data_IF_975903527482
#
_entry.id   IF_975903527482
#
_cell.length_a   1.000
_cell.length_b   1.000
_cell.length_c   1.000
_cell.angle_alpha   90.00
_cell.angle_beta   90.00
_cell.angle_gamma   90.00
#
_symmetry.space_group_name_H-M   'P 1'
#
loop_
_entity.id
_entity.type
_entity.pdbx_description
1 polymer ?
#
# COMPACT_ATOMS: atom_id res chain seq x y z
N UNK A 1 26.32 5.47 10.65
CA UNK A 1 24.92 5.54 9.60
C UNK A 1 24.11 4.33 9.24
N UNK A 2 22.96 3.68 10.03
CA UNK A 2 22.50 2.59 9.27
C UNK A 2 22.10 3.54 8.04
N UNK A 3 22.25 2.82 6.81
CA UNK A 3 22.57 3.05 5.23
C UNK A 3 21.43 1.88 5.13
N UNK A 4 20.17 2.14 4.29
CA UNK A 4 19.25 1.27 3.73
C UNK A 4 20.02 0.81 2.74
N UNK A 5 19.80 -1.20 2.69
CA UNK A 5 20.19 -1.91 2.21
C UNK A 5 19.13 -3.43 1.98
N UNK A 6 18.71 -3.43 1.05
CA UNK A 6 17.84 -4.53 0.28
C UNK A 6 17.93 -5.95 0.76
N UNK A 7 19.30 -6.11 0.37
CA UNK A 7 20.08 -7.21 1.00
C UNK A 7 20.25 -7.84 2.49
N UNK A 8 19.92 -7.25 3.60
CA UNK A 8 19.76 -7.28 4.60
C UNK A 8 18.11 -6.92 5.10
N UNK A 9 17.26 -7.13 4.25
CA UNK A 9 16.00 -7.19 4.34
C UNK A 9 15.53 -8.69 4.71
N UNK A 10 15.30 -8.82 6.21
CA UNK A 10 14.72 -10.29 6.08
C UNK A 10 13.17 -10.44 5.68
N UNK A 11 13.42 -11.68 5.28
CA UNK A 11 11.94 -11.82 4.51
C UNK A 11 11.48 -13.56 5.67
N UNK A 12 10.33 -13.31 5.69
CA UNK A 12 9.67 -13.92 6.80
C UNK A 12 9.31 -14.99 6.04
N UNK A 13 9.36 -16.34 6.04
CA UNK A 13 8.94 -17.54 5.52
C UNK A 13 7.11 -17.75 5.55
N UNK A 14 6.74 -17.13 6.60
CA UNK A 14 5.34 -17.53 6.92
C UNK A 14 4.46 -16.95 5.86
N UNK A 15 3.76 -17.73 4.87
CA UNK A 15 3.01 -17.42 3.60
C UNK A 15 2.07 -15.76 4.09
N UNK A 16 1.18 -15.90 5.15
CA UNK A 16 0.63 -14.73 5.30
C UNK A 16 1.66 -13.67 6.10
N UNK A 17 2.59 -13.89 6.14
CA UNK A 17 3.43 -12.23 6.76
C UNK A 17 3.17 -10.95 5.33
N UNK A 18 2.99 -10.08 5.68
CA UNK A 18 2.96 -8.93 4.92
C UNK A 18 3.57 -8.58 3.74
N UNK A 19 5.51 -8.99 3.93
CA UNK A 19 6.50 -9.71 3.10
C UNK A 19 5.82 -10.05 1.39
N UNK A 20 5.17 -11.65 2.00
CA UNK A 20 5.18 -12.68 1.47
C UNK A 20 3.95 -12.47 0.55
N UNK A 21 2.75 -11.93 1.42
CA UNK A 21 1.69 -11.14 0.70
C UNK A 21 1.32 -10.42 -0.67
N UNK A 22 2.50 -8.90 0.05
CA UNK A 22 2.53 -8.26 -1.01
C UNK A 22 3.42 -8.79 -2.20
N UNK A 23 4.79 -9.81 -1.91
CA UNK A 23 5.78 -10.00 -2.58
C UNK A 23 4.84 -11.06 -4.09
N UNK A 24 3.71 -11.77 -3.22
CA UNK A 24 2.89 -12.99 -4.04
C UNK A 24 2.05 -11.86 -5.32
N UNK A 25 1.71 -11.05 -4.93
CA UNK A 25 0.48 -10.09 -6.13
C UNK A 25 1.83 -9.44 -6.83
N UNK A 26 2.62 -9.08 -6.11
CA UNK A 26 3.61 -8.41 -6.98
C UNK A 26 4.64 -9.59 -8.21
N UNK A 27 4.90 -10.56 -7.94
CA UNK A 27 4.88 -11.28 -8.73
C UNK A 27 3.90 -11.84 -9.80
N UNK A 28 2.97 -11.54 -9.37
CA UNK A 28 1.67 -12.37 -10.28
C UNK A 28 1.34 -10.40 -11.34
N UNK A 29 1.52 -9.97 -10.61
CA UNK A 29 1.89 -8.21 -11.26
C UNK A 29 2.69 -8.34 -12.63
N UNK A 30 4.18 -8.80 -11.82
CA UNK A 30 5.33 -8.67 -13.13
C UNK A 30 4.96 -9.53 -14.48
N UNK A 31 4.51 -10.95 -14.21
CA UNK A 31 4.12 -11.68 -15.04
C UNK A 31 2.77 -11.99 -15.96
N UNK A 32 2.07 -10.24 -15.82
CA UNK A 32 0.43 -10.13 -16.16
C UNK A 32 -0.30 -10.64 -15.43
N UNK A 33 -0.30 -11.80 -14.71
CA UNK A 33 -0.87 -12.49 -14.50
C UNK A 33 -2.03 -12.53 -13.42
N UNK A 34 -2.40 -11.76 -13.00
CA UNK A 34 -3.13 -10.91 -11.83
C UNK A 34 -4.79 -10.75 -12.25
N UNK A 35 -4.97 -10.63 -13.43
CA UNK A 35 -6.36 -11.05 -14.12
C UNK A 35 -6.62 -12.60 -14.15
N UNK A 36 -5.71 -13.64 -14.41
CA UNK A 36 -5.96 -14.60 -14.99
C UNK A 36 -5.92 -15.79 -13.48
N UNK A 37 -5.29 -15.13 -12.58
CA UNK A 37 -5.36 -15.97 -11.24
C UNK A 37 -5.84 -15.25 -9.99
N UNK A 38 -6.45 -16.59 -9.09
CA UNK A 38 -6.77 -16.15 -7.91
C UNK A 38 -5.85 -16.10 -7.05
N UNK A 39 -5.84 -15.44 -5.80
CA UNK A 39 -4.65 -15.97 -5.03
C UNK A 39 -5.69 -16.30 -4.05
N UNK A 40 -5.10 -16.93 -3.08
CA UNK A 40 -5.80 -17.43 -2.03
C UNK A 40 -4.78 -18.22 -0.50
N UNK A 41 -4.96 -16.92 0.62
CA UNK A 41 -4.12 -17.20 1.48
C UNK A 41 -4.61 -18.12 2.65
N UNK A 42 -5.67 -18.12 2.85
CA UNK A 42 -6.56 -19.59 3.72
C UNK A 42 -7.82 -20.33 3.01
N UNK A 43 -7.88 -21.27 3.34
CA UNK A 43 -8.91 -21.88 3.29
C UNK A 43 -8.19 -23.10 1.87
N UNK A 44 -8.98 -23.86 1.26
CA UNK A 44 -8.54 -25.00 0.41
C UNK A 44 -7.87 -24.28 -0.55
N UNK A 45 -7.24 -24.93 -1.26
CA UNK A 45 -6.38 -24.33 -2.34
C UNK A 45 -5.31 -23.10 -1.97
N UNK A 46 -5.30 -22.86 -0.76
CA UNK A 46 -4.32 -22.18 -0.10
C UNK A 46 -3.39 -22.42 -0.79
N UNK A 47 -2.75 -20.93 -0.79
CA UNK A 47 -1.01 -20.77 -1.07
C UNK A 47 -0.05 -21.56 0.03
N UNK A 48 0.63 -23.00 -0.06
CA UNK A 48 1.01 -23.85 0.36
C UNK A 48 2.85 -23.43 0.70
N UNK A 49 3.11 -22.49 -0.44
CA UNK A 49 4.50 -22.22 -0.25
C UNK A 49 4.80 -20.89 -0.48
N UNK A 50 6.14 -20.45 0.20
CA UNK A 50 6.92 -18.80 0.37
C UNK A 50 7.56 -18.47 -0.43
N UNK A 51 7.27 -17.14 -1.25
CA UNK A 51 8.20 -17.33 -2.19
C UNK A 51 9.59 -17.00 -2.01
N UNK A 52 10.67 -17.36 -2.05
CA UNK A 52 12.19 -17.35 -2.14
C UNK A 52 12.47 -16.42 -1.59
N UNK A 53 13.31 -15.55 -0.62
CA UNK A 53 13.94 -13.89 -0.27
C UNK A 53 14.50 -13.12 -0.97
N UNK A 54 15.49 -14.32 -2.03
CA UNK A 54 15.53 -13.40 -3.31
C UNK A 54 14.49 -12.55 -4.12
N UNK A 55 13.83 -13.09 -4.43
CA UNK A 55 12.42 -13.14 -5.57
C UNK A 55 11.47 -12.03 -4.68
N UNK A 56 11.27 -11.73 -3.22
CA UNK A 56 10.52 -11.01 -2.74
C UNK A 56 11.50 -9.43 -2.50
N UNK A 57 12.67 -9.75 -2.22
CA UNK A 57 13.53 -8.14 -2.32
C UNK A 57 13.81 -7.90 -3.88
N UNK A 58 13.62 -8.43 -4.76
CA UNK A 58 13.85 -8.28 -6.22
C UNK A 58 12.21 -7.19 -6.52
N UNK A 59 11.23 -7.87 -6.08
CA UNK A 59 9.77 -7.67 -6.41
C UNK A 59 9.56 -6.05 -5.50
N UNK A 60 10.02 -6.18 -4.57
CA UNK A 60 10.20 -4.95 -3.48
C UNK A 60 11.23 -4.08 -3.93
N UNK A 61 12.21 -3.80 -4.52
CA UNK A 61 13.05 -2.73 -4.98
C UNK A 61 12.41 -2.50 -6.44
N UNK A 62 11.83 -3.28 -7.07
CA UNK A 62 11.58 -2.75 -8.51
C UNK A 62 10.25 -2.01 -8.46
N UNK A 63 8.91 -2.14 -7.42
CA UNK A 63 8.04 -1.79 -6.65
C UNK A 63 7.76 -0.51 -6.10
N UNK A 64 8.81 -0.63 -5.06
CA UNK A 64 9.08 0.39 -4.17
C UNK A 64 10.21 1.18 -4.22
N UNK A 65 11.55 0.61 -5.07
CA UNK A 65 12.58 1.61 -4.54
C UNK A 65 12.64 2.71 -5.75
N UNK A 66 12.82 1.34 -6.57
CA UNK A 66 13.03 2.03 -8.46
C UNK A 66 12.16 3.65 -8.81
N UNK A 67 11.23 3.97 -8.22
CA UNK A 67 10.23 4.68 -8.79
C UNK A 67 9.90 5.95 -7.48
N UNK A 68 11.13 5.91 -6.75
CA UNK A 68 11.47 7.10 -5.61
C UNK A 68 12.08 8.31 -5.94
N UNK A 69 11.62 9.49 -5.47
CA UNK A 69 12.78 10.41 -5.57
C UNK A 69 13.62 10.18 -4.30
N UNK A 70 15.09 10.53 -4.05
CA UNK A 70 16.13 9.85 -2.96
C UNK A 70 15.85 9.96 -1.82
N UNK A 71 14.99 10.69 -1.39
CA UNK A 71 14.87 11.06 0.41
C UNK A 71 13.63 9.96 0.81
N UNK A 72 13.51 9.15 0.65
CA UNK A 72 12.60 8.04 1.34
C UNK A 72 12.97 6.39 1.56
N UNK A 73 13.79 6.54 1.47
CA UNK A 73 14.75 4.80 1.57
C UNK A 73 14.80 4.68 3.28
N UNK A 74 13.49 4.31 3.71
CA UNK A 74 13.84 3.87 5.34
C UNK A 74 13.24 2.51 5.84
N UNK A 75 13.50 1.50 6.31
CA UNK A 75 12.94 0.18 7.00
C UNK A 75 11.34 0.82 7.45
N UNK A 76 11.33 2.44 8.06
CA UNK A 76 10.05 1.89 8.70
C UNK A 76 8.59 2.83 7.56
N UNK A 77 9.31 3.59 6.31
CA UNK A 77 8.52 3.40 5.13
C UNK A 77 8.15 2.21 4.86
N UNK A 78 8.98 1.38 4.40
CA UNK A 78 8.72 0.04 4.39
C UNK A 78 7.62 -1.00 5.14
N UNK A 79 8.17 -0.96 6.10
CA UNK A 79 7.22 -1.02 6.71
C UNK A 79 5.71 -0.82 7.23
N UNK A 80 5.20 0.47 6.76
CA UNK A 80 4.01 0.91 6.78
C UNK A 80 2.89 0.65 5.60
N UNK A 81 4.18 0.53 4.38
CA UNK A 81 3.67 0.23 2.72
C UNK A 81 3.33 -1.03 3.12
N UNK A 82 4.24 -2.00 3.23
CA UNK A 82 3.93 -3.38 3.25
C UNK A 82 2.98 -3.65 4.07
N UNK A 83 2.59 -3.34 5.17
CA UNK A 83 1.86 -3.76 5.99
C UNK A 83 0.40 -2.92 5.71
N UNK A 84 0.54 -2.40 4.95
CA UNK A 84 -0.48 -1.12 4.91
C UNK A 84 -1.61 -2.21 3.32
N UNK A 85 -0.18 -2.41 2.65
CA UNK A 85 -0.67 -2.63 1.02
C UNK A 85 -1.20 -4.39 1.64
N UNK A 86 -0.28 -5.22 2.42
CA UNK A 86 -1.06 -6.36 2.66
C UNK A 86 -2.33 -6.85 2.93
N UNK A 87 -2.99 -5.78 4.03
CA UNK A 87 -3.89 -5.80 4.58
C UNK A 87 -5.41 -5.94 3.78
N UNK A 88 -4.81 -4.84 2.34
CA UNK A 88 -5.90 -4.24 1.36
C UNK A 88 -5.38 -5.73 0.67
N UNK A 89 -4.80 -6.24 0.02
CA UNK A 89 -4.70 -7.49 -0.20
C UNK A 89 -5.28 -9.01 -0.36
N UNK A 90 -5.40 -9.13 1.53
CA UNK A 90 -5.79 -9.82 2.22
C UNK A 90 -7.37 -9.80 1.98
N UNK A 91 -8.20 -8.56 2.46
CA UNK A 91 -9.58 -8.43 1.52
C UNK A 91 -9.23 -8.35 0.47
N UNK A 92 -8.97 -8.10 -0.58
CA UNK A 92 -8.69 -8.01 -2.49
C UNK A 92 -8.94 -9.74 -2.83
N UNK A 93 -8.02 -10.49 -1.87
CA UNK A 93 -8.67 -12.17 -2.15
C UNK A 93 -9.63 -12.65 -1.56
N UNK A 94 -10.07 -11.72 -0.84
CA UNK A 94 -11.20 -12.54 -0.07
C UNK A 94 -12.30 -12.25 -0.23
N UNK A 95 -12.35 -10.98 -1.31
CA UNK A 95 -14.12 -10.75 -1.82
C UNK A 95 -14.52 -11.50 -2.86
N UNK A 96 -15.38 -11.59 -2.44
CA UNK A 96 -16.21 -12.45 -4.21
C UNK A 96 -16.12 -12.03 -4.85
N UNK A 97 -16.57 -10.62 -4.96
CA UNK A 97 -16.73 -9.58 -6.21
C UNK A 97 -15.78 -9.59 -7.47
N UNK A 98 -14.32 -9.76 -6.76
CA UNK A 98 -13.52 -9.36 -7.42
C UNK A 98 -12.55 -10.91 -7.77
N UNK A 99 -13.37 -11.94 -7.49
CA UNK A 99 -12.88 -13.12 -8.34
C UNK A 99 -13.42 -12.95 -10.00
N UNK A 100 -12.26 -13.95 -10.35
CA UNK A 100 -11.81 -13.80 -11.46
C UNK A 100 -13.40 -14.47 -12.52
N UNK A 101 -13.99 -15.19 -11.80
CA UNK A 101 -15.41 -15.89 -12.60
C UNK A 101 -16.09 -15.32 -11.99
N UNK A 102 -16.29 -13.99 -11.39
CA UNK A 102 -17.57 -13.00 -10.86
C UNK A 102 -17.03 -11.88 -11.99
N UNK A 103 -15.81 -11.50 -12.19
CA UNK A 103 -16.07 -10.58 -12.93
C UNK A 103 -15.90 -10.44 -14.34
N UNK A 104 -15.74 -11.88 -14.87
CA UNK A 104 -16.09 -12.38 -16.10
C UNK A 104 -17.41 -12.27 -16.24
N UNK A 105 -18.17 -12.57 -14.81
CA UNK A 105 -19.83 -12.66 -15.46
C UNK A 105 -20.01 -11.24 -15.20
N UNK A 106 -19.74 -10.53 -14.58
CA UNK A 106 -20.34 -8.81 -14.62
C UNK A 106 -19.96 -7.96 -15.85
N UNK A 107 -18.57 -8.16 -16.33
CA UNK A 107 -18.21 -7.15 -17.38
C UNK A 107 -17.28 -8.07 -18.06
N UNK A 108 -17.08 -7.32 -19.25
CA UNK A 108 -16.25 -7.61 -20.58
C UNK A 108 -14.80 -7.22 -20.51
N UNK A 109 -14.13 -5.88 -19.00
CA UNK A 109 -12.96 -5.61 -19.07
C UNK A 109 -12.14 -6.50 -18.28
N UNK A 110 -11.50 -6.73 -18.87
CA UNK A 110 -10.31 -7.93 -18.87
C UNK A 110 -9.45 -7.49 -17.22
N UNK A 111 -9.09 -6.14 -17.41
CA UNK A 111 -7.93 -5.51 -16.71
C UNK A 111 -8.30 -4.93 -14.91
N UNK A 112 -9.44 -5.17 -14.58
CA UNK A 112 -9.87 -4.63 -13.47
C UNK A 112 -9.01 -5.18 -12.37
N UNK A 113 -8.72 -5.98 -12.19
CA UNK A 113 -8.37 -6.78 -11.03
C UNK A 113 -6.41 -5.93 -10.74
N UNK A 114 -5.69 -5.83 -12.00
CA UNK A 114 -4.51 -5.09 -12.36
C UNK A 114 -4.60 -3.65 -12.14
N UNK A 115 -5.50 -3.02 -12.56
CA UNK A 115 -6.38 -1.78 -12.31
C UNK A 115 -6.20 -1.55 -10.80
N UNK A 116 -6.84 -2.61 -10.08
CA UNK A 116 -7.16 -2.44 -8.77
C UNK A 116 -5.91 -2.13 -8.02
N UNK A 117 -5.05 -3.04 -8.78
CA UNK A 117 -3.49 -3.41 -7.79
C UNK A 117 -2.95 -2.37 -7.71
N UNK A 118 -2.70 -1.41 -8.75
CA UNK A 118 -1.99 -0.61 -9.61
C UNK A 118 -2.27 0.69 -8.13
N UNK A 119 -3.95 0.83 -7.95
CA UNK A 119 -4.22 1.58 -6.95
C UNK A 119 -3.83 1.41 -5.74
N UNK A 120 -4.01 0.50 -5.22
CA UNK A 120 -3.86 -0.05 -4.02
C UNK A 120 -2.13 0.18 -3.69
N UNK A 121 -1.28 -0.12 -4.78
CA UNK A 121 -0.05 0.05 -4.42
C UNK A 121 0.39 1.50 -4.71
N UNK A 122 -0.57 2.13 -5.12
CA UNK A 122 -0.28 3.95 -5.20
C UNK A 122 -0.73 4.17 -4.04
N UNK A 123 -1.62 4.30 -3.38
CA UNK A 123 -2.30 4.45 -2.23
C UNK A 123 -1.78 4.36 -1.22
N UNK A 124 -1.18 3.17 -1.22
CA UNK A 124 -0.43 2.61 0.10
C UNK A 124 1.13 3.71 0.33
N UNK A 125 1.79 3.83 -0.88
CA UNK A 125 2.81 4.39 -1.05
C UNK A 125 2.54 6.04 -0.27
N UNK A 126 1.76 6.59 -0.79
CA UNK A 126 0.93 7.77 -0.51
C UNK A 126 0.87 7.37 1.06
N UNK A 127 -0.02 6.54 1.89
CA UNK A 127 -0.45 6.45 3.13
C UNK A 127 0.88 6.70 3.57
N UNK A 128 2.10 5.69 3.02
CA UNK A 128 3.37 5.44 4.01
C UNK A 128 4.30 7.17 3.76
N UNK A 129 4.45 7.70 2.82
CA UNK A 129 5.05 8.73 2.47
C UNK A 129 4.22 10.09 3.85
N UNK A 130 2.69 9.60 4.16
CA UNK A 130 2.31 10.71 4.66
C UNK A 130 2.32 10.24 6.34
N UNK A 131 2.63 8.99 6.57
CA UNK A 131 2.89 8.94 7.96
C UNK A 131 4.16 8.68 8.89
N UNK A 132 4.96 9.31 7.42
CA UNK A 132 6.45 9.80 8.23
C UNK A 132 6.73 10.95 8.04
N UNK A 133 6.11 11.87 6.77
CA UNK A 133 6.14 12.73 7.07
C UNK A 133 5.38 13.50 8.38
N UNK A 134 4.43 13.35 8.75
CA UNK A 134 3.60 13.60 10.16
C UNK A 134 4.06 13.18 11.14
N UNK A 135 4.99 12.45 11.53
CA UNK A 135 5.92 11.89 12.45
C UNK A 135 7.32 12.49 11.88
N UNK A 136 7.71 12.92 11.23
CA UNK A 136 8.88 13.88 11.14
C UNK A 136 8.46 15.61 11.50
N UNK A 137 6.93 15.73 11.22
CA UNK A 137 6.35 16.78 12.16
C UNK A 137 6.61 16.99 13.03
N UNK A 138 5.99 15.93 13.61
CA UNK A 138 5.62 16.16 15.45
C UNK A 138 7.04 15.87 15.88
N UNK A 139 8.18 15.51 15.71
CA UNK A 139 9.37 15.27 15.91
C UNK A 139 10.18 16.66 15.98
N UNK A 140 9.86 17.39 15.19
CA UNK A 140 10.72 18.91 14.63
C UNK A 140 9.89 19.99 15.44
N UNK A 141 8.33 19.97 15.52
CA UNK A 141 7.71 20.49 16.76
C UNK A 141 7.91 20.46 18.44
N UNK A 142 8.06 19.35 18.30
CA UNK A 142 8.59 18.80 19.77
C UNK A 142 10.04 19.55 20.26
N UNK A 143 10.95 19.15 19.14
CA UNK A 143 12.58 19.96 19.69
C UNK A 143 12.17 21.42 19.58
N UNK A 144 11.30 21.94 18.61
CA UNK A 144 11.07 23.40 19.15
C UNK A 144 10.32 23.86 19.94
N UNK A 145 9.38 23.23 20.54
CA UNK A 145 8.82 23.72 21.50
C UNK A 145 9.80 23.36 22.89
N UNK A 146 10.86 22.37 23.39
CA UNK A 146 11.88 22.06 24.21
C UNK A 146 13.02 23.39 23.82
N UNK A 147 12.96 23.81 22.36
CA UNK A 147 14.20 24.94 22.41
C UNK A 147 13.38 26.28 22.05
N UNK A 148 12.00 26.69 22.74
CA UNK A 148 11.58 28.07 22.64
C UNK A 148 10.81 28.69 24.02
N UNK A 149 10.50 27.25 24.86
CA UNK A 149 10.33 28.29 26.21
C UNK A 149 8.78 28.59 25.75
N UNK A 150 7.19 27.70 26.01
CA UNK A 150 6.27 28.10 26.04
C UNK A 150 5.40 29.48 26.39
N UNK A 151 5.70 29.81 24.84
CA UNK A 151 4.81 31.35 23.92
C UNK A 151 4.02 30.74 22.85
N UNK A 152 2.82 30.72 23.22
CA UNK A 152 2.22 30.28 21.80
C UNK A 152 1.93 29.35 21.36
N UNK A 153 1.20 27.96 22.00
CA UNK A 153 1.26 26.48 21.33
C UNK A 153 0.10 26.26 20.89
N UNK A 154 -1.13 27.18 20.53
CA UNK A 154 -2.20 26.68 20.47
C UNK A 154 -2.46 26.86 18.91
N UNK A 155 -1.57 28.18 18.15
CA UNK A 155 -2.04 28.36 16.71
C UNK A 155 -0.55 27.40 15.65
N UNK A 156 0.33 27.51 16.38
CA UNK A 156 1.37 26.76 15.74
C UNK A 156 1.42 25.32 15.49
N UNK A 157 0.12 24.65 16.70
CA UNK A 157 0.02 23.57 16.07
C UNK A 157 -0.84 23.00 15.08
N UNK A 158 -1.90 24.47 14.40
CA UNK A 158 -2.83 24.17 13.83
C UNK A 158 -2.58 24.21 12.16
N UNK A 159 -1.67 25.33 12.37
CA UNK A 159 -1.04 25.62 10.71
C UNK A 159 -0.17 24.37 10.03
N UNK A 160 0.20 23.73 10.38
CA UNK A 160 0.98 23.10 9.91
C UNK A 160 0.20 21.35 9.86
N UNK A 161 -0.73 21.10 9.94
CA UNK A 161 -1.40 20.14 9.61
C UNK A 161 -2.05 20.14 8.42
N UNK A 162 -1.20 19.31 7.06
CA UNK A 162 -1.61 19.49 5.95
C UNK A 162 -3.00 19.11 5.56
N UNK A 163 -3.94 20.30 5.20
CA UNK A 163 -4.94 20.10 5.17
C UNK A 163 -5.66 19.06 4.14
N UNK A 164 -6.20 18.00 4.29
CA UNK A 164 -7.06 17.02 3.31
C UNK A 164 -7.58 17.74 1.74
N UNK A 165 -7.83 18.91 1.87
CA UNK A 165 -7.81 19.69 1.04
C UNK A 165 -6.90 20.12 -0.53
N UNK A 166 -5.81 20.23 0.67
CA UNK A 166 -4.84 21.01 -0.11
C UNK A 166 -3.84 19.28 -0.66
N UNK A 167 -4.58 18.29 -0.46
CA UNK A 167 -4.21 17.16 -1.23
C UNK A 167 -4.67 16.15 -2.37
N UNK A 168 -4.12 15.77 -3.34
CA UNK A 168 -4.67 15.15 -4.71
C UNK A 168 -5.36 13.52 -4.31
N UNK A 169 -6.26 13.74 -3.56
CA UNK A 169 -6.80 11.65 -2.37
C UNK A 169 -7.02 10.96 -3.44
N UNK A 170 -6.62 10.52 -4.12
CA UNK A 170 -7.47 8.94 -4.34
C UNK A 170 -6.98 8.19 -3.20
N UNK A 171 -8.24 7.38 -2.81
CA UNK A 171 -7.91 6.89 -1.48
C UNK A 171 -8.96 5.52 -1.54
N UNK A 172 -8.41 4.43 -2.36
CA UNK A 172 -9.25 2.93 -2.76
C UNK A 172 -8.56 1.89 -1.41
N UNK A 173 -9.97 1.93 -0.96
CA UNK A 173 -9.41 0.82 0.53
C UNK A 173 -10.99 0.26 0.30
N UNK A 174 -10.71 -1.41 0.94
CA UNK A 174 -11.68 -2.35 1.54
C UNK A 174 -12.09 -1.68 2.52
N UNK A 175 -13.17 -1.49 3.04
CA UNK A 175 -13.96 -1.83 3.67
C UNK A 175 -13.96 -2.79 4.95
N UNK A 176 -13.33 -2.49 6.49
CA UNK A 176 -13.38 -3.61 7.78
C UNK A 176 -14.90 -4.09 8.11
N UNK A 177 -15.87 -3.39 7.68
CA UNK A 177 -17.08 -3.92 8.31
C UNK A 177 -17.75 -4.51 7.44
N UNK A 178 -17.22 -4.40 6.18
CA UNK A 178 -18.14 -4.84 5.13
C UNK A 178 -17.46 -5.73 4.00
N UNK A 179 -16.56 -6.78 4.33
CA UNK A 179 -15.90 -7.77 3.02
C UNK A 179 -15.84 -7.64 1.64
N UNK A 180 -16.80 -7.16 1.07
CA UNK A 180 -17.43 -7.11 -0.23
C UNK A 180 -17.10 -5.72 -0.97
N UNK A 181 -16.93 -5.07 0.11
CA UNK A 181 -17.07 -3.58 -0.63
C UNK A 181 -15.73 -2.68 -0.78
N UNK A 182 -15.47 -2.54 -1.89
CA UNK A 182 -14.36 -1.41 -2.06
C UNK A 182 -15.05 0.34 -1.71
N UNK A 183 -14.33 1.13 -1.55
CA UNK A 183 -14.12 2.69 -1.51
C UNK A 183 -13.57 3.22 -1.98
N UNK A 184 -13.34 3.86 -3.46
CA UNK A 184 -13.04 4.90 -3.84
C UNK A 184 -13.36 6.46 -3.35
N UNK A 185 -12.49 6.81 -2.37
CA UNK A 185 -12.55 8.29 -2.38
C UNK A 185 -11.24 9.12 -3.22
N UNK A 186 -12.24 10.22 -3.99
CA UNK A 186 -11.66 11.19 -4.89
C UNK A 186 -12.20 12.09 -5.01
N UNK A 187 -11.39 12.98 -5.03
CA UNK A 187 -11.42 14.85 -5.28
C UNK A 187 -11.46 14.98 -6.98
N UNK A 188 -11.23 14.43 -7.67
CA UNK A 188 -10.58 14.66 -9.07
C UNK A 188 -11.00 13.16 -10.08
N UNK A 189 -12.39 12.79 -10.67
CA UNK A 189 -12.68 11.80 -11.04
C UNK A 189 -11.58 11.16 -12.02
N UNK A 190 -11.19 12.11 -13.05
CA UNK A 190 -10.13 12.25 -13.57
C UNK A 190 -9.02 11.31 -13.48
N UNK A 191 -8.78 10.88 -11.97
CA UNK A 191 -7.80 10.24 -11.77
C UNK A 191 -7.85 8.92 -10.96
N UNK A 192 -8.96 8.41 -11.11
CA UNK A 192 -10.06 6.92 -11.07
C UNK A 192 -9.59 6.27 -12.61
N UNK A 193 -8.77 5.62 -12.96
CA UNK A 193 -8.88 4.86 -14.05
C UNK A 193 -10.05 4.29 -14.64
N UNK A 194 -10.80 4.73 -15.61
CA UNK A 194 -12.13 4.85 -16.41
C UNK A 194 -12.61 3.09 -16.10
N UNK A 195 -12.08 2.20 -16.10
CA UNK A 195 -12.75 0.86 -15.86
C UNK A 195 -13.47 0.22 -14.21
N UNK A 196 -12.66 1.49 -13.80
CA UNK A 196 -13.24 1.54 -12.10
C UNK A 196 -14.14 2.60 -11.33
N UNK A 197 -14.97 3.18 -12.28
CA UNK A 197 -16.00 4.13 -12.02
C UNK A 197 -17.02 3.74 -12.51
#
# INVERSE_FOLDING_TARGET
NLEWNMNRLMVSRHINSPVQIVSRYLDLYSRGMVNDKDVRFTGDNAIDESLPADRCRQLLQQYFFDDHEDDIHSYRFLEIFVNTLADQLVRFSTSSFFQIEQLCSMTQETNIRSSLLEMLIVCSKKFATRAINAKNKREKNAHAIHAKGTQNMDSARIEDITQWDDSNNLVVTFLSQIPDYICALYRNKNKVPDNLV
#
